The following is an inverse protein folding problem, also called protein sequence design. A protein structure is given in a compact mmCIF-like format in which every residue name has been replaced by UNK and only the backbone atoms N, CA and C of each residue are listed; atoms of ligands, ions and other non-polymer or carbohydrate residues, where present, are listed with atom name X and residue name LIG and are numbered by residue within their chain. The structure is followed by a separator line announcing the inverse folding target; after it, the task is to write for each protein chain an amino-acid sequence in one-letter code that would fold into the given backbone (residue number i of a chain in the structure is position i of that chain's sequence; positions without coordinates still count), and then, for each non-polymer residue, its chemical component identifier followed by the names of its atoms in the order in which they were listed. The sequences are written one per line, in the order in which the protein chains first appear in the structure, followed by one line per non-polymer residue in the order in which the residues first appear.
data_IF_371412997543
#
_entry.id   IF_371412997543
#
_cell.length_a   1.000
_cell.length_b   1.000
_cell.length_c   1.000
_cell.angle_alpha   90.00
_cell.angle_beta   90.00
_cell.angle_gamma   90.00
#
_symmetry.space_group_name_H-M   'P 1'
#
loop_
_entity.id
_entity.type
_entity.pdbx_description
1 polymer ?
#
# COMPACT_ATOMS: atom_id res chain seq x y z
N UNK A 1 -8.83 3.13 -17.79
CA UNK A 1 -8.11 4.11 -17.08
C UNK A 1 -6.68 3.67 -16.53
N UNK A 2 -5.82 4.02 -17.28
CA UNK A 2 -4.34 3.12 -16.71
C UNK A 2 -4.19 2.61 -15.88
N UNK A 3 -4.35 3.28 -14.69
CA UNK A 3 -4.11 3.53 -13.08
C UNK A 3 -4.73 2.23 -12.63
N UNK A 4 -6.13 1.68 -12.99
CA UNK A 4 -7.18 0.51 -12.33
C UNK A 4 -6.06 -0.67 -13.53
N UNK A 5 -5.54 -0.63 -14.46
CA UNK A 5 -5.27 -1.26 -15.04
C UNK A 5 -4.00 -1.67 -14.67
N UNK A 6 -2.99 -1.33 -13.98
CA UNK A 6 -1.54 -1.18 -13.45
C UNK A 6 -1.88 -2.03 -11.82
N UNK A 7 -3.02 -1.59 -11.18
CA UNK A 7 -3.50 -2.00 -9.88
C UNK A 7 -3.76 -3.54 -10.49
N UNK A 8 -4.54 -3.70 -11.29
CA UNK A 8 -4.92 -5.05 -11.58
C UNK A 8 -4.10 -6.05 -11.97
N UNK A 9 -3.03 -5.75 -12.59
CA UNK A 9 -2.04 -6.69 -13.07
C UNK A 9 -1.20 -6.82 -11.77
N UNK A 10 -0.76 -5.64 -10.71
CA UNK A 10 -0.29 -5.86 -9.41
C UNK A 10 -0.98 -6.88 -8.44
N UNK A 11 -2.22 -6.72 -8.22
CA UNK A 11 -2.74 -7.10 -7.21
C UNK A 11 -3.21 -8.71 -8.09
N UNK A 12 -3.50 -9.41 -9.13
CA UNK A 12 -3.96 -10.36 -9.75
C UNK A 12 -2.07 -11.03 -9.56
N UNK A 13 -1.54 -10.49 -9.54
CA UNK A 13 0.26 -10.95 -9.23
C UNK A 13 0.71 -11.32 -7.77
N UNK A 14 -0.03 -10.28 -7.42
CA UNK A 14 0.69 -10.63 -5.73
C UNK A 14 -0.71 -11.20 -4.94
N UNK A 15 -1.53 -11.05 -5.19
CA UNK A 15 -2.87 -12.21 -4.66
C UNK A 15 -3.00 -11.27 -3.19
N UNK A 16 -3.20 -9.79 -3.26
CA UNK A 16 -3.30 -8.97 -2.29
C UNK A 16 -4.63 -8.38 -2.30
N UNK A 17 -5.38 -8.76 -1.20
CA UNK A 17 -6.81 -8.27 -0.79
C UNK A 17 -7.11 -6.47 -0.81
N UNK A 18 -6.03 -5.61 -0.17
CA UNK A 18 -6.14 -4.36 -0.04
C UNK A 18 -5.20 -3.75 -1.14
N UNK A 19 -5.70 -2.90 -1.44
CA UNK A 19 -4.63 -1.36 -1.90
C UNK A 19 -4.71 -0.36 -1.45
N UNK A 20 -3.60 0.59 -0.82
CA UNK A 20 -3.67 1.70 -0.30
C UNK A 20 -2.81 2.93 -1.15
N UNK A 21 -3.62 3.85 -1.23
CA UNK A 21 -3.20 4.87 -2.47
C UNK A 21 -2.73 5.87 -1.26
N UNK A 22 -1.64 6.82 -1.73
CA UNK A 22 -1.32 7.83 -1.01
C UNK A 22 0.02 8.40 -2.09
N UNK A 23 0.75 9.55 -1.48
CA UNK A 23 1.26 10.25 -2.20
C UNK A 23 1.51 11.47 -1.81
N UNK A 24 2.20 12.79 -1.89
CA UNK A 24 1.72 14.09 -1.08
C UNK A 24 0.71 14.70 -2.02
N UNK A 25 0.48 14.36 -3.23
CA UNK A 25 -1.18 14.79 -3.60
C UNK A 25 -2.45 14.27 -4.01
N UNK A 26 -2.23 13.07 -3.04
CA UNK A 26 -3.38 12.22 -2.84
C UNK A 26 -4.31 12.55 -2.12
N UNK A 27 -4.59 14.09 -1.09
CA UNK A 27 -5.68 14.75 -0.77
C UNK A 27 -6.13 15.17 -2.12
N UNK A 28 -6.05 15.98 -2.84
CA UNK A 28 -6.47 16.04 -4.15
C UNK A 28 -7.50 15.01 -5.31
N UNK A 29 -6.57 14.21 -5.15
CA UNK A 29 -6.62 13.30 -6.15
C UNK A 29 -7.80 11.93 -5.75
N UNK A 30 -7.89 12.02 -3.84
CA UNK A 30 -8.55 10.90 -3.24
C UNK A 30 -10.14 10.36 -3.63
N UNK A 31 -10.58 11.70 -3.79
CA UNK A 31 -12.25 11.34 -4.31
C UNK A 31 -12.63 11.27 -5.02
N UNK A 32 -12.22 11.46 -6.23
CA UNK A 32 -12.22 10.38 -7.89
C UNK A 32 -11.58 9.29 -8.41
N UNK A 33 -10.29 8.84 -7.70
CA UNK A 33 -9.59 7.99 -7.76
C UNK A 33 -10.37 6.58 -6.59
N UNK A 34 -10.79 7.03 -5.31
CA UNK A 34 -12.02 6.44 -4.70
C UNK A 34 -13.16 5.73 -5.30
N UNK A 35 -13.64 7.06 -5.81
CA UNK A 35 -15.06 6.28 -6.69
C UNK A 35 -14.63 5.78 -7.84
N UNK A 36 -13.75 6.24 -8.68
CA UNK A 36 -13.93 5.13 -10.21
C UNK A 36 -12.55 4.36 -9.96
N UNK A 37 -11.58 3.43 -8.87
CA UNK A 37 -10.87 2.43 -9.24
C UNK A 37 -11.49 1.58 -8.78
N UNK A 38 -12.55 1.27 -7.89
CA UNK A 38 -13.44 -0.03 -7.71
C UNK A 38 -14.19 -0.59 -7.98
N UNK A 39 -14.97 0.23 -8.90
CA UNK A 39 -15.24 -1.12 -9.70
C UNK A 39 -14.44 -0.85 -11.17
N UNK A 40 -13.75 -0.70 -11.74
CA UNK A 40 -12.51 -0.68 -12.80
C UNK A 40 -12.01 -2.05 -12.20
N UNK A 41 -11.45 -2.31 -11.11
CA UNK A 41 -10.80 -2.71 -10.65
C UNK A 41 -11.63 -4.20 -10.54
N UNK A 42 -13.11 -4.38 -10.01
CA UNK A 42 -13.69 -5.36 -9.91
C UNK A 42 -14.00 -6.07 -11.03
N UNK A 43 -13.68 -5.45 -11.74
CA UNK A 43 -13.83 -5.86 -13.29
C UNK A 43 -12.61 -6.77 -14.45
N UNK A 44 -12.09 -6.18 -13.34
CA UNK A 44 -10.42 -6.87 -13.74
C UNK A 44 -9.41 -7.83 -13.61
N UNK A 45 -10.11 -8.10 -11.98
CA UNK A 45 -9.49 -8.98 -11.24
C UNK A 45 -9.85 -10.57 -11.29
N UNK A 46 -8.82 -11.53 -11.48
CA UNK A 46 -8.79 -12.71 -11.92
C UNK A 46 -9.57 -13.65 -10.59
N UNK A 47 -9.38 -12.82 -9.46
CA UNK A 47 -9.62 -13.43 -8.39
C UNK A 47 -10.72 -13.14 -7.49
N UNK A 48 -11.90 -11.86 -8.31
CA UNK A 48 -12.76 -11.70 -7.76
C UNK A 48 -14.19 -12.21 -7.24
N UNK A 49 -14.03 -13.62 -7.87
CA UNK A 49 -14.96 -14.69 -7.41
C UNK A 49 -14.38 -15.49 -6.39
N UNK A 50 -13.32 -15.33 -5.72
CA UNK A 50 -13.07 -15.88 -4.42
C UNK A 50 -12.79 -14.58 -3.04
N UNK A 51 -12.10 -13.43 -3.51
CA UNK A 51 -11.92 -12.47 -2.43
C UNK A 51 -11.68 -10.79 -3.46
N UNK A 52 -12.71 -9.93 -2.79
CA UNK A 52 -12.66 -8.48 -3.16
C UNK A 52 -11.79 -8.02 -2.37
N UNK A 53 -11.21 -6.64 -3.56
CA UNK A 53 -9.90 -6.20 -3.49
C UNK A 53 -10.46 -4.83 -2.83
N UNK A 54 -10.29 -4.31 -1.65
CA UNK A 54 -10.30 -3.52 -0.76
C UNK A 54 -9.36 -2.20 -1.60
N UNK A 55 -10.25 -1.31 -1.92
CA UNK A 55 -9.54 0.46 -2.45
C UNK A 55 -9.44 0.98 -1.18
N UNK A 56 -8.67 2.25 -0.47
CA UNK A 56 -8.49 2.67 0.11
C UNK A 56 -7.56 3.77 0.23
N UNK A 57 -7.31 5.02 0.93
CA UNK A 57 -6.68 6.20 1.01
C UNK A 57 -5.43 5.94 2.06
N UNK A 58 -4.53 6.54 1.95
CA UNK A 58 -3.50 6.77 2.67
C UNK A 58 -4.01 7.54 4.58
N UNK A 59 -3.72 6.74 5.16
CA UNK A 59 -4.64 7.47 6.91
C UNK A 59 -3.40 8.02 7.52
N UNK A 60 -2.09 8.02 6.45
CA UNK A 60 -0.85 8.90 7.30
C UNK A 60 -0.79 10.22 6.76
N UNK A 61 -1.83 10.74 5.54
CA UNK A 61 -1.68 12.06 5.12
C UNK A 61 -0.74 12.41 4.06
N UNK A 62 -0.36 13.67 4.09
CA UNK A 62 0.74 14.23 2.52
C UNK A 62 2.27 13.72 3.14
N UNK A 63 2.52 13.90 4.17
CA UNK A 63 3.67 13.75 4.68
C UNK A 63 4.27 11.91 5.08
N UNK A 64 3.68 11.40 3.89
CA UNK A 64 3.38 9.92 4.47
C UNK A 64 4.95 9.01 3.99
N UNK A 65 6.18 9.75 2.99
CA UNK A 65 7.05 9.68 2.50
C UNK A 65 7.82 9.57 3.20
N UNK A 66 7.66 10.91 4.19
CA UNK A 66 8.77 11.26 5.62
C UNK A 66 8.40 10.96 6.69
N UNK A 67 7.19 10.48 6.67
CA UNK A 67 7.09 9.35 7.99
C UNK A 67 7.32 7.68 7.51
N UNK A 68 7.02 7.72 6.50
CA UNK A 68 8.33 6.38 6.57
C UNK A 68 9.47 6.43 6.15
N UNK A 69 10.31 7.32 5.72
CA UNK A 69 11.71 7.88 6.03
C UNK A 69 11.67 7.80 7.72
N UNK A 70 11.21 8.20 8.28
CA UNK A 70 11.54 8.59 10.01
C UNK A 70 11.42 6.56 10.57
N UNK A 71 10.20 6.14 9.47
CA UNK A 71 10.00 5.09 10.46
C UNK A 71 11.10 4.09 9.96
N UNK A 72 11.86 4.04 8.84
CA UNK A 72 12.77 3.22 8.36
C UNK A 72 14.23 3.54 9.44
N UNK A 73 14.26 5.11 10.07
CA UNK A 73 15.77 5.49 10.47
C UNK A 73 15.54 4.65 12.19
N UNK A 74 14.53 4.76 12.56
CA UNK A 74 13.80 3.98 13.98
C UNK A 74 13.91 2.51 13.64
N UNK A 75 13.53 1.77 13.03
CA UNK A 75 13.51 0.45 12.54
C UNK A 75 15.32 -0.06 12.63
N UNK A 76 15.79 0.48 12.23
CA UNK A 76 17.31 0.70 11.60
C UNK A 76 18.50 0.75 13.40
N UNK A 77 17.53 1.65 14.10
CA UNK A 77 18.62 1.86 15.46
C UNK A 77 17.71 1.25 16.58
N UNK A 78 16.67 1.01 16.37
CA UNK A 78 15.63 0.47 17.44
C UNK A 78 15.46 -1.19 17.44
N UNK A 79 15.76 -1.65 16.33
CA UNK A 79 15.03 -3.13 16.21
C UNK A 79 16.26 -4.00 16.64
N UNK A 80 15.36 -5.26 17.66
CA UNK A 80 16.11 -6.18 18.20
C UNK A 80 16.98 -6.96 17.09
N UNK A 81 18.11 -6.88 16.99
CA UNK A 81 19.00 -8.00 16.43
C UNK A 81 19.42 -9.17 17.22
N UNK A 82 19.05 -10.36 16.98
CA UNK A 82 20.13 -11.23 17.38
C UNK A 82 21.18 -11.08 17.58
N UNK A 83 21.81 -10.55 16.73
CA UNK A 83 23.37 -10.06 16.54
C UNK A 83 23.57 -9.76 17.77
N UNK A 84 23.13 -8.67 18.15
CA UNK A 84 23.34 -7.65 19.22
C UNK A 84 22.87 -8.32 20.81
N UNK A 85 22.29 -9.62 20.61
CA UNK A 85 21.38 -10.57 21.26
C UNK A 85 22.42 -11.62 22.02
N UNK A 86 23.61 -12.19 21.19
CA UNK A 86 24.59 -12.87 21.67
C UNK A 86 25.83 -11.93 22.27
N UNK A 87 26.13 -12.94 23.46
CA UNK A 87 26.88 -12.97 24.35
C UNK A 87 28.44 -13.11 23.73
N UNK A 88 29.12 -12.55 23.02
CA UNK A 88 30.32 -13.11 23.15
C UNK A 88 31.12 -13.57 24.50
N UNK A 89 31.25 -14.92 24.06
CA UNK A 89 31.37 -16.33 25.19
C UNK A 89 33.25 -15.57 24.88
#
# INVERSE_FOLDING_TARGET
MLVARAVAVVTNTLDVERVVFGGPFWGRMSERYLDRIPPLLAANSAANSIHGIEVVGTGVGEDVGAIGAACLVLEHTLAPRAQRLLLEG
#
